data_IF_924490615413
#
_entry.id   IF_924490615413
#
_cell.length_a   1.000
_cell.length_b   1.000
_cell.length_c   1.000
_cell.angle_alpha   90.00
_cell.angle_beta   90.00
_cell.angle_gamma   90.00
#
_symmetry.space_group_name_H-M   'P 1'
#
loop_
_entity.id
_entity.type
_entity.pdbx_description
1 polymer ?
#
# COMPACT_ATOMS: atom_id res chain seq x y z
N UNK A 1 36.93 -5.68 3.04
CA UNK A 1 35.93 -5.65 1.91
C UNK A 1 34.55 -6.54 2.40
N UNK A 2 33.74 -6.04 2.47
CA UNK A 2 32.80 -6.26 3.85
C UNK A 2 31.75 -7.27 2.61
N UNK A 3 31.74 -8.76 2.81
CA UNK A 3 30.74 -9.37 2.19
C UNK A 3 29.19 -9.29 2.25
N UNK A 4 28.76 -8.42 2.92
CA UNK A 4 27.98 -7.50 3.41
C UNK A 4 26.98 -6.86 2.65
N UNK A 5 28.00 -6.12 1.43
CA UNK A 5 27.46 -5.41 0.44
C UNK A 5 27.09 -6.17 -1.06
N UNK A 6 27.41 -7.14 -1.66
CA UNK A 6 27.25 -7.77 -2.72
C UNK A 6 26.00 -8.91 -2.62
N UNK A 7 25.61 -9.17 -1.19
CA UNK A 7 24.39 -10.45 -1.19
C UNK A 7 22.94 -9.44 -1.00
N UNK A 8 22.80 -7.91 -0.72
CA UNK A 8 22.25 -7.18 -0.93
C UNK A 8 21.82 -6.34 -1.93
N UNK A 9 23.20 -6.13 -2.72
CA UNK A 9 22.74 -5.61 -4.37
C UNK A 9 22.05 -6.77 -5.61
N UNK A 10 21.54 -8.27 -4.69
CA UNK A 10 20.97 -9.19 -5.57
C UNK A 10 19.39 -9.66 -4.84
N UNK A 11 19.00 -9.11 -3.91
CA UNK A 11 17.77 -9.34 -3.33
C UNK A 11 16.58 -8.37 -4.33
N UNK A 12 15.60 -9.16 -4.71
CA UNK A 12 14.65 -8.43 -4.92
C UNK A 12 14.00 -7.27 -4.36
N UNK A 13 14.00 -6.14 -4.91
CA UNK A 13 12.79 -4.91 -4.32
C UNK A 13 11.58 -5.13 -3.99
N UNK A 14 10.95 -4.86 -3.11
CA UNK A 14 9.69 -4.79 -2.52
C UNK A 14 9.25 -3.24 -2.13
N UNK A 15 8.47 -2.62 -2.83
CA UNK A 15 8.24 -1.17 -2.55
C UNK A 15 6.50 -0.94 -1.52
N UNK A 16 6.39 -0.61 -0.52
CA UNK A 16 5.52 -0.93 0.12
C UNK A 16 4.80 0.56 0.57
N UNK A 17 3.77 0.63 -0.51
CA UNK A 17 2.93 2.11 0.03
C UNK A 17 1.58 1.95 1.01
N UNK A 18 1.52 2.93 2.11
CA UNK A 18 1.29 3.30 3.08
C UNK A 18 -0.59 3.76 2.51
N UNK A 19 -1.05 3.84 3.58
CA UNK A 19 -2.90 3.88 3.73
C UNK A 19 -2.85 5.66 4.26
N UNK A 20 -3.82 6.04 3.70
CA UNK A 20 -4.63 7.24 4.41
C UNK A 20 -4.16 7.65 5.74
N UNK A 21 -3.04 8.84 5.88
CA UNK A 21 -2.76 9.54 7.47
C UNK A 21 -1.74 8.58 8.05
N UNK A 22 -1.23 7.72 7.14
CA UNK A 22 -0.52 7.22 7.88
C UNK A 22 0.89 7.30 7.21
N UNK A 23 2.09 6.72 7.27
CA UNK A 23 3.26 6.84 6.79
C UNK A 23 4.34 5.28 6.75
N UNK A 24 5.16 6.02 6.08
CA UNK A 24 5.91 4.29 5.56
C UNK A 24 6.09 3.64 7.23
N UNK A 25 6.12 4.03 7.97
CA UNK A 25 5.93 3.27 9.70
C UNK A 25 5.13 1.93 9.92
N UNK A 26 4.35 2.18 9.03
CA UNK A 26 2.98 1.31 8.82
C UNK A 26 3.31 0.00 8.19
N UNK A 27 4.64 -0.36 8.00
CA UNK A 27 5.21 -1.03 7.38
C UNK A 27 6.35 -1.86 7.87
N UNK A 28 6.99 -1.73 9.42
CA UNK A 28 7.87 -1.96 10.32
C UNK A 28 8.16 -3.34 10.50
N UNK A 29 6.74 -4.02 10.66
CA UNK A 29 6.26 -5.48 10.98
C UNK A 29 7.10 -6.16 9.95
N UNK A 30 6.18 -5.19 8.80
CA UNK A 30 6.85 -6.41 7.56
C UNK A 30 8.17 -6.32 7.16
N UNK A 31 8.67 -5.13 7.33
CA UNK A 31 9.87 -4.93 6.89
C UNK A 31 10.88 -5.75 7.88
N UNK A 32 10.60 -6.12 8.89
CA UNK A 32 11.45 -6.91 10.35
C UNK A 32 11.30 -8.09 9.56
N UNK A 33 10.11 -8.76 8.92
CA UNK A 33 10.08 -10.34 8.33
C UNK A 33 10.79 -10.28 7.17
N UNK A 34 10.70 -9.66 6.34
CA UNK A 34 10.81 -9.42 5.00
C UNK A 34 11.95 -9.36 4.30
N UNK A 35 12.96 -8.39 5.32
CA UNK A 35 14.47 -7.95 4.80
C UNK A 35 15.32 -8.90 5.28
N UNK A 36 15.11 -9.51 5.57
CA UNK A 36 16.00 -10.78 5.41
C UNK A 36 16.25 -11.42 4.03
N UNK A 37 15.25 -11.63 2.68
CA UNK A 37 15.23 -11.97 1.61
C UNK A 37 15.42 -10.73 0.66
N UNK A 38 14.59 -10.02 1.30
CA UNK A 38 14.00 -8.32 0.29
C UNK A 38 14.69 -7.57 0.40
N UNK A 39 15.32 -6.32 -0.51
CA UNK A 39 15.16 -5.19 -0.51
C UNK A 39 13.94 -4.45 0.19
N UNK A 40 13.47 -4.09 0.93
CA UNK A 40 12.44 -3.66 1.70
C UNK A 40 12.47 -2.02 1.38
N UNK A 41 11.79 -1.05 0.63
CA UNK A 41 11.33 0.22 0.80
C UNK A 41 10.17 0.81 0.94
N UNK A 42 9.80 2.36 2.26
CA UNK A 42 8.89 2.32 2.54
C UNK A 42 8.55 3.54 2.51
N UNK A 43 8.71 4.00 1.43
CA UNK A 43 8.27 5.30 1.34
C UNK A 43 6.96 6.27 1.89
N UNK A 44 7.30 7.77 2.29
CA UNK A 44 6.16 8.60 2.52
C UNK A 44 5.77 9.08 1.32
N UNK A 45 4.40 8.81 1.18
CA UNK A 45 3.54 9.44 0.23
C UNK A 45 3.24 10.73 0.07
N UNK A 46 3.24 11.33 -0.99
CA UNK A 46 3.08 13.03 -0.75
C UNK A 46 1.59 13.07 -0.01
N UNK A 47 2.05 14.29 0.88
CA UNK A 47 1.45 14.94 2.13
C UNK A 47 1.21 14.09 3.03
N UNK A 48 2.19 12.87 3.24
CA UNK A 48 2.47 12.40 4.72
C UNK A 48 3.91 12.47 4.66
N UNK A 49 3.92 11.91 6.02
CA UNK A 49 5.15 11.98 7.03
C UNK A 49 6.31 12.93 6.51
N UNK A 50 7.35 12.09 6.33
CA UNK A 50 8.64 13.24 5.65
C UNK A 50 8.52 14.10 4.13
N UNK A 51 7.42 13.49 3.65
CA UNK A 51 6.96 14.21 2.34
C UNK A 51 5.45 15.27 2.61
N UNK A 52 5.30 15.63 3.75
CA UNK A 52 3.97 16.13 3.91
C UNK A 52 4.14 17.99 3.43
N UNK A 53 5.11 18.44 2.97
CA UNK A 53 5.15 19.43 1.76
C UNK A 53 4.89 19.49 0.66
N UNK A 54 4.93 18.08 0.27
CA UNK A 54 4.40 17.67 -0.99
C UNK A 54 3.15 17.63 -1.32
N UNK A 55 2.32 18.37 -2.37
CA UNK A 55 0.78 18.43 -2.38
C UNK A 55 0.72 16.73 -3.51
N UNK A 56 -0.20 15.94 -2.61
CA UNK A 56 -0.45 14.87 -3.17
C UNK A 56 -1.93 14.83 -4.56
N UNK A 57 -0.86 14.20 -5.42
CA UNK A 57 -2.07 14.01 -6.78
C UNK A 57 -1.87 12.06 -7.21
N UNK A 58 -2.30 11.64 -7.53
CA UNK A 58 -2.70 10.28 -7.84
C UNK A 58 -1.37 10.09 -8.93
N UNK A 59 -1.29 10.63 -9.89
CA UNK A 59 -0.02 10.95 -10.80
C UNK A 59 1.40 11.32 -10.47
N UNK A 60 1.47 12.43 -9.97
CA UNK A 60 2.71 12.74 -8.65
C UNK A 60 3.10 11.83 -7.54
N UNK A 61 2.32 10.67 -7.05
CA UNK A 61 2.28 10.06 -6.21
C UNK A 61 3.22 8.65 -6.77
N UNK A 62 2.55 8.18 -8.01
CA UNK A 62 3.05 7.36 -8.83
C UNK A 62 4.32 7.49 -9.73
N UNK A 63 4.75 8.51 -10.11
CA UNK A 63 5.20 9.36 -10.60
C UNK A 63 6.89 9.63 -9.74
N UNK A 64 6.73 9.85 -8.52
CA UNK A 64 7.62 9.77 -7.45
C UNK A 64 7.72 8.04 -6.83
N UNK A 65 6.96 7.33 -6.90
CA UNK A 65 7.25 6.07 -7.08
C UNK A 65 8.01 5.18 -7.77
N UNK A 66 7.57 5.71 -8.73
CA UNK A 66 8.69 5.42 -10.40
C UNK A 66 9.87 5.95 -10.38
N UNK A 67 9.78 7.12 -9.74
CA UNK A 67 11.70 7.76 -9.78
C UNK A 67 12.20 6.84 -8.93
N UNK A 68 11.42 6.67 -7.62
CA UNK A 68 11.93 5.71 -6.67
C UNK A 68 12.93 4.39 -6.85
N UNK A 69 12.03 3.96 -7.37
CA UNK A 69 11.91 2.22 -8.35
C UNK A 69 13.40 2.19 -9.34
N UNK A 70 13.48 3.52 -10.41
CA UNK A 70 14.72 3.84 -10.64
C UNK A 70 15.76 3.78 -9.98
N UNK A 71 15.89 4.77 -9.27
CA UNK A 71 16.84 5.34 -8.20
C UNK A 71 17.71 3.87 -7.67
N UNK A 72 16.57 3.29 -6.81
CA UNK A 72 17.06 2.85 -5.57
C UNK A 72 16.60 0.97 -5.78
N UNK A 73 15.91 0.54 -6.77
CA UNK A 73 15.81 -0.59 -7.17
C UNK A 73 16.70 -1.45 -7.60
N UNK A 74 17.58 -2.83 -6.91
CA UNK A 74 18.64 -3.17 -7.70
C UNK A 74 18.48 -3.38 -9.32
N UNK A 75 17.79 -4.02 -10.26
CA UNK A 75 17.12 -4.29 -11.30
C UNK A 75 16.39 -3.41 -11.87
N UNK A 76 16.49 -2.30 -11.20
CA UNK A 76 14.99 -0.76 -12.05
C UNK A 76 14.33 -1.92 -11.87
N UNK A 77 13.51 -2.26 -10.88
CA UNK A 77 12.17 -3.26 -11.00
C UNK A 77 11.78 -3.36 -10.02
N UNK A 78 10.27 -3.41 -9.14
CA UNK A 78 10.02 -3.58 -7.63
C UNK A 78 8.54 -4.75 -7.68
N UNK A 79 8.59 -5.30 -6.84
CA UNK A 79 7.02 -6.17 -6.55
C UNK A 79 6.44 -4.53 -5.75
N UNK A 80 5.39 -4.00 -6.15
CA UNK A 80 4.23 -2.96 -5.19
C UNK A 80 3.52 -3.63 -4.44
N UNK A 81 3.66 -3.32 -2.71
CA UNK A 81 2.88 -3.60 -2.16
C UNK A 81 1.91 -2.42 -1.05
N UNK A 82 0.88 -2.46 -1.69
CA UNK A 82 -0.08 -1.20 -1.45
C UNK A 82 -0.76 -1.36 -0.16
N UNK A 83 -1.59 -0.67 0.80
CA UNK A 83 -2.83 -0.60 1.62
C UNK A 83 -3.63 0.63 1.49
N UNK A 84 -4.79 -0.05 1.10
CA UNK A 84 -5.79 1.55 0.89
C UNK A 84 -5.30 2.49 -0.24
N UNK A 85 -4.97 4.35 0.23
CA UNK A 85 -4.51 4.80 -0.64
C UNK A 85 -3.19 4.77 -1.72
N UNK A 86 -2.21 3.70 -0.29
CA UNK A 86 -0.82 3.10 -1.54
C UNK A 86 -1.31 2.19 -2.58
N UNK A 87 -2.31 1.21 -2.64
CA UNK A 87 -3.11 0.30 -3.44
C UNK A 87 -3.53 0.73 -4.82
N UNK A 88 -4.07 2.14 -4.80
CA UNK A 88 -4.44 3.10 -5.54
C UNK A 88 -2.95 3.82 -6.15
N UNK A 89 -2.16 4.40 -5.85
CA UNK A 89 -1.27 4.67 -5.99
C UNK A 89 -0.25 3.63 -6.89
N UNK A 90 -0.09 2.41 -6.14
CA UNK A 90 0.68 1.21 -7.20
C UNK A 90 -0.76 0.31 -8.30
N UNK A 91 -1.31 0.29 -8.01
CA UNK A 91 -2.47 0.44 -9.43
C UNK A 91 -1.93 1.34 -10.51
N UNK A 92 -1.93 2.62 -10.41
CA UNK A 92 -1.29 3.64 -11.05
C UNK A 92 -0.02 3.72 -11.68
N UNK A 93 1.09 3.28 -10.94
CA UNK A 93 2.42 2.87 -11.00
C UNK A 93 2.84 2.01 -12.64
N UNK A 94 1.42 0.85 -12.04
CA UNK A 94 1.64 -0.94 -12.99
C UNK A 94 1.11 -0.33 -13.84
N UNK A 95 0.02 0.57 -14.10
CA UNK A 95 -0.83 0.93 -15.18
C UNK A 95 0.09 1.27 -16.21
N UNK A 96 1.02 2.42 -15.57
CA UNK A 96 1.82 3.81 -16.49
C UNK A 96 3.24 3.18 -16.75
N UNK A 97 3.91 2.15 -15.85
CA UNK A 97 5.33 1.49 -16.19
C UNK A 97 5.06 0.11 -15.86
N UNK A 98 4.34 -0.36 -16.38
CA UNK A 98 4.18 -1.97 -16.46
C UNK A 98 5.60 -2.92 -16.34
N UNK A 99 6.48 -2.26 -17.00
CA UNK A 99 8.15 -2.62 -16.94
C UNK A 99 8.64 -2.89 -15.92
N UNK A 100 8.21 -1.89 -15.30
CA UNK A 100 8.86 -1.69 -13.48
C UNK A 100 8.61 -2.15 -12.72
N UNK A 101 7.13 -2.81 -12.88
CA UNK A 101 6.54 -3.74 -11.74
C UNK A 101 6.55 -5.15 -11.92
N UNK A 102 7.35 -5.70 -11.16
CA UNK A 102 6.97 -7.72 -11.63
C UNK A 102 6.26 -8.01 -10.99
N UNK A 103 5.14 -7.20 -9.56
CA UNK A 103 4.24 -7.96 -9.33
C UNK A 103 3.72 -6.79 -8.48
N UNK A 104 1.56 -6.97 -8.36
CA UNK A 104 1.34 -5.96 -7.62
C UNK A 104 0.49 -6.65 -7.17
N UNK A 105 0.89 -6.48 -5.04
CA UNK A 105 -0.39 -6.62 -3.73
C UNK A 105 -1.00 -5.22 -3.79
N UNK A 106 -2.35 -5.52 -4.31
CA UNK A 106 -3.25 -4.09 -3.00
C UNK A 106 -4.05 -4.92 -1.86
N UNK A 107 -4.18 -4.26 -0.96
CA UNK A 107 -4.63 -5.06 0.49
C UNK A 107 -5.97 -3.36 0.54
N UNK A 108 -7.25 -3.28 0.77
CA UNK A 108 -8.27 -2.39 1.23
C UNK A 108 -8.18 -1.69 0.12
N UNK A 109 -7.96 -1.81 -1.37
CA UNK A 109 -8.30 -1.17 -2.45
C UNK A 109 -8.75 -1.52 -3.91
N UNK A 110 -9.88 -2.36 -3.35
CA UNK A 110 -10.51 -3.22 -4.66
C UNK A 110 -12.04 -2.65 -4.88
N UNK A 111 -12.03 -1.10 -4.65
CA UNK A 111 -13.31 -0.12 -5.07
C UNK A 111 -12.65 0.41 -6.14
N UNK A 112 -13.40 1.17 -7.04
CA UNK A 112 -13.55 2.66 -7.81
C UNK A 112 -14.04 3.67 -6.91
N UNK A 113 -13.33 4.36 -6.52
CA UNK A 113 -14.20 5.79 -5.76
C UNK A 113 -14.99 6.75 -6.68
N UNK A 114 -15.86 5.96 -7.04
CA UNK A 114 -16.91 6.29 -8.30
C UNK A 114 -18.76 6.55 -7.68
N UNK A 115 -19.55 7.08 -7.84
CA UNK A 115 -20.93 6.20 -7.37
C UNK A 115 -20.76 6.55 -6.10
N UNK A 116 -21.77 5.23 -5.39
CA UNK A 116 -21.88 5.32 -4.03
C UNK A 116 -20.77 4.73 -3.16
N UNK A 117 -19.17 4.08 -3.59
CA UNK A 117 -18.48 4.02 -3.08
C UNK A 117 -17.44 5.39 -2.71
N UNK A 118 -17.91 6.60 -3.63
CA UNK A 118 -17.20 7.44 -3.72
C UNK A 118 -17.74 7.94 -1.97
N UNK A 119 -18.71 8.29 -1.75
CA UNK A 119 -19.76 8.60 -0.20
C UNK A 119 -18.90 8.23 0.69
N UNK A 120 -18.01 6.93 0.71
CA UNK A 120 -17.43 6.88 1.99
C UNK A 120 -15.77 7.57 2.06
N UNK A 121 -15.18 7.75 0.94
CA UNK A 121 -14.17 8.87 0.74
C UNK A 121 -14.35 9.97 0.81
N UNK A 122 -15.14 10.57 0.81
CA UNK A 122 -15.80 11.77 0.85
C UNK A 122 -16.72 12.20 2.14
N UNK A 123 -16.76 11.29 2.79
CA UNK A 123 -17.39 10.84 4.28
C UNK A 123 -16.09 10.92 5.55
N UNK A 124 -15.41 10.18 4.96
CA UNK A 124 -13.79 10.20 5.81
C UNK A 124 -13.32 11.22 5.71
N UNK A 125 -13.20 12.07 4.16
CA UNK A 125 -12.34 13.40 4.14
C UNK A 125 -13.23 14.58 4.84
N UNK A 126 -14.53 14.83 4.68
CA UNK A 126 -15.32 15.70 5.65
C UNK A 126 -15.13 15.58 6.95
N UNK A 127 -14.91 13.90 7.42
CA UNK A 127 -14.82 13.95 8.76
C UNK A 127 -13.34 14.37 9.37
N UNK A 128 -12.19 14.32 8.80
CA UNK A 128 -11.09 14.63 9.04
C UNK A 128 -10.51 16.22 8.60
N UNK A 129 -11.17 16.81 7.76
CA UNK A 129 -11.32 18.46 7.71
C UNK A 129 -12.24 19.21 8.44
N UNK A 130 -13.21 18.65 9.22
CA UNK A 130 -14.41 19.83 10.15
C UNK A 130 -13.57 19.00 11.60
N UNK A 131 -13.05 17.92 12.08
CA UNK A 131 -13.25 17.57 13.36
C UNK A 131 -11.49 17.65 13.71
N UNK A 132 -11.30 19.18 14.62
CA UNK A 132 -9.68 19.94 14.97
C UNK A 132 -9.01 18.14 15.33
N UNK A 133 -7.42 18.96 14.51
CA UNK A 133 -6.84 17.90 14.42
C UNK A 133 -6.60 17.32 16.14
N UNK A 134 -6.04 17.91 17.22
CA UNK A 134 -6.00 17.15 18.41
C UNK A 134 -7.01 16.50 18.31
N UNK A 135 -8.00 16.60 18.46
CA UNK A 135 -9.17 15.42 18.50
C UNK A 135 -9.04 14.46 17.51
N UNK A 136 -9.09 14.34 16.48
CA UNK A 136 -8.72 13.38 15.38
C UNK A 136 -7.85 12.42 15.88
N UNK A 137 -6.22 13.35 16.37
CA UNK A 137 -5.00 13.06 16.60
C UNK A 137 -5.21 11.63 17.72
N UNK A 138 -5.59 12.41 19.22
CA UNK A 138 -5.71 11.94 20.50
C UNK A 138 -7.40 10.21 20.13
N UNK A 139 -7.85 10.65 18.95
CA UNK A 139 -9.02 9.54 18.93
C UNK A 139 -8.40 8.31 17.87
N UNK A 140 -6.95 8.38 17.12
CA UNK A 140 -6.67 7.58 16.38
C UNK A 140 -5.21 7.07 17.29
N UNK A 141 -4.41 7.91 18.22
CA UNK A 141 -3.67 7.35 19.04
C UNK A 141 -4.51 6.45 20.34
N UNK A 142 -5.41 6.39 20.67
CA UNK A 142 -6.58 6.05 21.22
C UNK A 142 -6.76 4.56 20.87
N UNK A 143 -7.33 4.31 19.35
CA UNK A 143 -7.78 3.50 18.89
C UNK A 143 -6.42 2.77 18.78
N UNK A 144 -5.39 3.00 17.95
CA UNK A 144 -4.00 2.16 18.21
C UNK A 144 -3.21 1.59 18.93
N UNK A 145 -3.33 2.52 20.22
CA UNK A 145 -3.22 1.85 21.61
C UNK A 145 -4.37 0.84 22.21
N UNK A 146 -5.48 1.30 22.07
CA UNK A 146 -6.87 -0.04 22.11
C UNK A 146 -6.43 -1.63 21.36
N UNK A 147 -6.13 -1.29 20.01
CA UNK A 147 -6.49 -2.30 18.89
C UNK A 147 -4.92 -3.07 19.00
N UNK A 148 -3.97 -2.34 19.19
CA UNK A 148 -2.09 -3.39 18.51
C UNK A 148 -1.54 -2.93 19.97
N UNK A 149 -0.84 -4.20 19.64
CA UNK A 149 0.44 -3.96 20.90
C UNK A 149 1.09 -2.75 20.57
N UNK A 150 2.32 -2.27 21.53
CA UNK A 150 3.34 -1.28 21.37
C UNK A 150 3.78 -1.41 20.20
N UNK A 151 4.57 -2.88 19.57
CA UNK A 151 5.36 -2.98 18.53
C UNK A 151 5.00 -2.94 17.51
N UNK A 152 3.92 -2.30 17.35
CA UNK A 152 3.06 -2.07 15.91
C UNK A 152 2.63 -0.43 16.08
N UNK A 153 2.00 -0.21 17.28
CA UNK A 153 1.53 1.38 17.71
C UNK A 153 2.41 2.42 17.86
N UNK A 154 3.78 1.62 18.40
CA UNK A 154 4.80 3.29 18.79
C UNK A 154 5.49 3.35 17.41
N UNK A 155 6.00 2.56 16.61
CA UNK A 155 6.44 2.79 14.95
C UNK A 155 5.44 4.00 14.39
N UNK A 156 4.03 3.60 13.90
CA UNK A 156 3.02 4.37 13.96
C UNK A 156 3.36 5.66 14.51
N UNK A 157 3.26 6.12 15.80
CA UNK A 157 3.28 7.01 16.58
C UNK A 157 4.34 8.00 15.98
N UNK A 158 5.78 7.50 16.09
CA UNK A 158 6.50 8.29 15.98
C UNK A 158 6.78 8.62 14.65
N UNK A 159 6.06 7.96 13.50
CA UNK A 159 6.21 8.18 11.98
C UNK A 159 5.01 9.27 11.69
N UNK A 160 3.97 9.68 13.22
CA UNK A 160 2.78 10.71 13.06
C UNK A 160 1.87 9.94 12.14
N UNK A 161 0.74 10.99 12.42
CA UNK A 161 -0.70 10.92 11.29
C UNK A 161 -0.54 12.31 10.67
N UNK A 162 -0.66 11.81 9.00
CA UNK A 162 -1.05 13.25 8.25
C UNK A 162 -2.62 13.05 7.76
N UNK A 163 -3.54 14.52 8.66
CA UNK A 163 -4.95 14.52 8.49
C UNK A 163 -4.86 15.34 7.10
N UNK A 164 -4.33 16.62 7.28
CA UNK A 164 -4.61 17.19 6.26
C UNK A 164 -4.16 16.89 4.83
N UNK A 165 -2.35 15.55 4.73
CA UNK A 165 -2.52 15.38 3.59
C UNK A 165 -3.47 14.44 3.10
N UNK A 166 -4.11 13.41 4.28
CA UNK A 166 -4.89 12.30 4.01
C UNK A 166 -6.17 13.10 3.77
N UNK A 167 -6.52 14.15 3.72
CA UNK A 167 -8.07 14.97 3.04
C UNK A 167 -7.75 15.09 1.94
N UNK A 168 -6.57 15.71 1.22
CA UNK A 168 -6.06 16.02 0.17
C UNK A 168 -6.25 14.46 -1.34
N UNK A 169 -5.40 13.61 -0.10
CA UNK A 169 -5.39 12.07 -0.72
C UNK A 169 -6.71 11.48 -1.57
N UNK A 170 -7.82 12.03 -0.14
CA UNK A 170 -9.18 11.25 -0.07
C UNK A 170 -10.05 11.83 -1.50
N UNK A 171 -9.92 13.33 -0.99
CA UNK A 171 -10.46 14.07 -2.67
C UNK A 171 -9.85 13.97 -3.67
N UNK A 172 -8.27 13.62 -4.07
CA UNK A 172 -7.90 13.31 -5.32
C UNK A 172 -8.31 11.96 -5.54
N UNK A 173 -8.65 11.05 -4.76
CA UNK A 173 -9.29 9.62 -5.43
C UNK A 173 -10.59 9.79 -5.54
N UNK A 174 -11.62 10.66 -5.38
CA UNK A 174 -12.60 10.60 -5.71
C UNK A 174 -13.31 10.78 -7.22
N UNK A 175 -14.10 10.17 -7.62
CA UNK A 175 -14.07 10.34 -9.39
C UNK A 175 -13.15 9.19 -10.15
N UNK A 176 -12.15 8.50 -9.44
CA UNK A 176 -11.01 7.98 -10.27
C UNK A 176 -11.42 6.94 -10.68
N UNK A 177 -11.21 6.53 -11.99
CA UNK A 177 -11.30 4.46 -12.12
C UNK A 177 -10.48 4.09 -11.80
N UNK A 178 -9.94 3.09 -11.25
CA UNK A 178 -8.96 1.91 -10.75
C UNK A 178 -9.06 0.97 -11.85
N UNK A 179 -9.73 0.19 -11.79
CA UNK A 179 -9.97 -1.22 -11.96
C UNK A 179 -9.89 -0.88 -13.69
N UNK A 180 -9.86 0.10 -14.92
CA UNK A 180 -9.40 -0.02 -15.90
C UNK A 180 -8.13 0.14 -16.43
N UNK A 181 -7.49 0.72 -14.93
CA UNK A 181 -6.05 1.22 -14.85
C UNK A 181 -5.27 -0.27 -14.68
N UNK A 182 -5.99 -1.01 -13.52
CA UNK A 182 -5.49 -2.53 -13.13
C UNK A 182 -5.45 -3.08 -14.01
N UNK A 183 -6.64 -2.67 -15.40
CA UNK A 183 -6.48 -4.24 -16.55
C UNK A 183 -5.39 -3.70 -17.68
N UNK A 184 -4.68 -2.47 -17.26
CA UNK A 184 -3.90 -2.27 -18.42
C UNK A 184 -2.54 -2.75 -17.61
N UNK A 185 -2.44 -2.80 -16.53
CA UNK A 185 -1.19 -3.92 -15.87
C UNK A 185 -1.31 -5.27 -16.45
N UNK A 186 -0.10 -5.97 -17.26
CA UNK A 186 -0.14 -7.73 -17.73
C UNK A 186 -0.14 -8.84 -16.55
N UNK A 187 0.78 -7.79 -15.83
CA UNK A 187 1.11 -8.43 -14.97
C UNK A 187 0.56 -9.66 -13.61
N UNK A 188 1.01 -10.56 -12.53
CA UNK A 188 0.85 -10.92 -11.46
C UNK A 188 -0.11 -9.92 -10.49
N UNK A 189 -1.10 -10.05 -9.87
CA UNK A 189 -1.51 -9.31 -9.32
C UNK A 189 -1.99 -10.06 -8.27
N UNK A 190 -2.39 -9.32 -6.81
CA UNK A 190 -2.24 -9.94 -5.65
C UNK A 190 -3.32 -9.11 -4.81
N UNK A 191 -5.31 -9.21 -4.89
CA UNK A 191 -5.82 -8.71 -4.27
C UNK A 191 -6.13 -9.39 -2.73
N UNK A 192 -5.75 -8.22 -1.83
CA UNK A 192 -6.31 -8.78 -0.39
C UNK A 192 -7.08 -7.94 0.42
N UNK A 193 -7.53 -8.93 0.97
CA UNK A 193 -8.79 -7.96 1.97
C UNK A 193 -8.83 -8.87 3.44
N UNK A 194 -9.24 -7.65 4.62
CA UNK A 194 -9.59 -8.22 5.78
C UNK A 194 -10.64 -9.16 5.67
N UNK A 195 -10.95 -10.25 6.52
CA UNK A 195 -12.65 -10.52 6.76
C UNK A 195 -13.35 -9.51 7.05
N UNK A 196 -13.32 -8.55 8.14
CA UNK A 196 -13.89 -7.58 8.27
C UNK A 196 -13.83 -6.22 7.66
N UNK A 197 -13.38 -6.28 6.16
CA UNK A 197 -12.97 -4.91 5.68
C UNK A 197 -14.57 -5.11 5.00
N UNK A 198 -15.69 -4.55 5.40
CA UNK A 198 -16.72 -4.34 4.65
C UNK A 198 -17.02 -3.43 3.37
N UNK A 199 -16.10 -2.36 3.41
CA UNK A 199 -16.12 -1.50 2.59
C UNK A 199 -15.66 -2.03 1.17
N UNK A 200 -14.56 -2.96 1.32
CA UNK A 200 -13.55 -2.84 -0.09
C UNK A 200 -13.78 -4.56 -0.47
N UNK A 201 -14.44 -5.28 0.83
CA UNK A 201 -14.63 -7.23 0.28
C UNK A 201 -16.02 -7.30 -0.95
N UNK A 202 -16.73 -6.51 -0.67
CA UNK A 202 -18.06 -6.31 -1.71
C UNK A 202 -17.92 -6.72 -3.03
N UNK A 203 -17.10 -5.14 -3.44
CA UNK A 203 -16.16 -4.59 -4.56
C UNK A 203 -15.41 -5.23 -5.43
N UNK A 204 -14.45 -6.62 -4.78
CA UNK A 204 -13.33 -7.43 -4.81
C UNK A 204 -13.46 -7.96 -5.84
N UNK A 205 -14.35 -8.81 -6.33
CA UNK A 205 -15.12 -9.85 -7.13
C UNK A 205 -14.82 -9.33 -8.98
N UNK A 206 -15.31 -7.50 -8.54
CA UNK A 206 -15.44 -7.11 -10.10
C UNK A 206 -14.14 -6.37 -10.05
N UNK A 207 -13.18 -6.12 -9.22
CA UNK A 207 -11.68 -5.50 -9.24
C UNK A 207 -11.15 -7.08 -9.73
N UNK A 208 -11.33 -8.36 -9.08
CA UNK A 208 -10.62 -9.02 -9.60
C UNK A 208 -10.78 -9.54 -11.24
N UNK A 209 -12.00 -9.18 -11.72
CA UNK A 209 -12.43 -9.95 -13.21
C UNK A 209 -11.45 -8.51 -14.34
N UNK A 210 -11.15 -7.40 -13.84
CA UNK A 210 -10.43 -6.45 -14.37
C UNK A 210 -8.52 -6.68 -14.64
N UNK A 211 -8.25 -7.84 -13.56
CA UNK A 211 -6.56 -8.01 -13.34
C UNK A 211 -6.92 -8.68 -14.38
N UNK A 212 -5.34 -8.88 -14.99
CA UNK A 212 -5.09 -9.88 -16.04
C UNK A 212 -4.91 -11.51 -15.44
N UNK A 213 -4.00 -11.42 -14.54
CA UNK A 213 -3.68 -12.54 -14.07
C UNK A 213 -3.84 -12.27 -12.08
N UNK A 214 -5.29 -12.09 -11.94
CA UNK A 214 -5.63 -11.90 -10.63
C UNK A 214 -5.40 -13.59 -9.43
N UNK A 215 -5.08 -13.12 -8.58
CA UNK A 215 -5.00 -14.11 -6.82
C UNK A 215 -5.83 -12.93 -5.60
N UNK A 216 -6.57 -14.00 -4.99
CA UNK A 216 -7.25 -13.41 -4.30
C UNK A 216 -6.94 -14.24 -2.82
N UNK A 217 -6.70 -13.31 -1.97
CA UNK A 217 -6.45 -13.17 -0.29
C UNK A 217 -7.81 -12.72 0.58
N UNK A 218 -8.11 -13.42 1.62
CA UNK A 218 -8.74 -13.45 2.35
C UNK A 218 -7.86 -13.33 3.88
N UNK A 219 -7.97 -12.14 4.98
CA UNK A 219 -6.89 -12.75 5.90
C UNK A 219 -8.03 -12.76 7.02
N UNK A 220 -7.99 -13.70 7.70
CA UNK A 220 -9.26 -13.49 9.02
C UNK A 220 -8.55 -12.69 10.00
N UNK A 221 -9.71 -12.44 10.69
CA UNK A 221 -9.65 -11.94 11.87
C UNK A 221 -8.98 -10.60 11.76
N UNK A 222 -8.85 -9.88 10.33
CA UNK A 222 -8.30 -8.69 10.31
C UNK A 222 -9.51 -7.91 9.86
N UNK A 223 -9.14 -6.51 9.48
CA UNK A 223 -10.35 -5.41 9.21
C UNK A 223 -9.25 -4.86 8.09
N UNK A 224 -9.67 -3.33 7.92
CA UNK A 224 -9.15 -2.95 6.53
C UNK A 224 -7.15 -2.85 6.85
N UNK A 225 -6.89 -2.37 7.95
CA UNK A 225 -5.64 -2.65 8.46
C UNK A 225 -5.04 -3.85 8.52
N UNK A 226 -5.16 -4.96 7.08
CA UNK A 226 -4.84 -5.84 7.62
C UNK A 226 -3.29 -6.38 7.73
N UNK A 227 -2.66 -5.80 7.49
CA UNK A 227 -1.45 -5.63 7.36
C UNK A 227 -1.09 -5.44 8.74
N UNK A 228 -1.24 -5.05 9.65
CA UNK A 228 -1.11 -4.23 11.08
C UNK A 228 -2.34 -5.46 12.16
N UNK A 229 -3.05 -5.74 11.63
CA UNK A 229 -3.95 -6.97 12.06
C UNK A 229 -3.32 -8.28 12.99
N UNK A 230 -2.97 -8.54 11.38
CA UNK A 230 -2.05 -10.02 10.71
C UNK A 230 -0.39 -9.77 10.16
N UNK A 231 -0.02 -9.29 11.16
CA UNK A 231 1.59 -8.90 10.40
C UNK A 231 1.91 -9.96 9.99
N UNK A 232 1.91 -11.41 11.08
CA UNK A 232 2.63 -12.67 10.71
C UNK A 232 2.27 -13.34 8.83
N UNK A 233 0.69 -13.24 9.28
CA UNK A 233 -0.46 -14.00 8.05
C UNK A 233 0.27 -12.81 6.81
N UNK A 234 0.75 -11.68 6.75
CA UNK A 234 0.21 -10.82 6.08
C UNK A 234 1.51 -10.83 4.99
N UNK A 235 2.36 -10.58 5.77
CA UNK A 235 4.16 -11.07 5.63
C UNK A 235 4.45 -12.39 4.86
N UNK A 236 4.11 -13.56 5.43
CA UNK A 236 4.58 -14.29 4.67
C UNK A 236 3.09 -14.89 3.22
N UNK A 237 2.06 -14.18 3.29
CA UNK A 237 1.39 -14.01 2.16
C UNK A 237 2.40 -13.36 1.09
N UNK A 238 2.87 -11.92 1.15
CA UNK A 238 3.29 -11.50 0.27
C UNK A 238 4.84 -12.20 -0.31
N UNK A 239 5.32 -12.62 1.11
CA UNK A 239 6.59 -13.83 0.73
C UNK A 239 6.50 -14.95 -0.25
N UNK A 240 5.34 -15.34 -0.38
CA UNK A 240 4.97 -16.42 -1.18
C UNK A 240 4.73 -15.80 -2.66
N UNK A 241 3.98 -14.38 -2.46
CA UNK A 241 3.57 -13.87 -3.64
C UNK A 241 5.13 -13.64 -4.79
N UNK A 242 5.66 -12.68 -4.01
CA UNK A 242 7.15 -12.34 -4.45
C UNK A 242 8.37 -13.75 -4.68
N UNK A 243 8.18 -14.36 -3.95
CA UNK A 243 8.51 -15.99 -4.66
C UNK A 243 8.20 -16.66 -5.71
N UNK A 244 7.03 -16.89 -6.05
CA UNK A 244 6.72 -17.14 -7.00
C UNK A 244 7.05 -16.50 -8.15
N UNK A 245 6.72 -14.85 -8.09
CA UNK A 245 7.23 -14.33 -9.26
C UNK A 245 8.63 -14.58 -10.10
N UNK A 246 9.79 -14.32 -8.77
CA UNK A 246 10.85 -15.15 -9.06
C UNK A 246 11.36 -16.23 -9.65
N UNK A 247 10.64 -17.06 -9.28
CA UNK A 247 10.80 -18.72 -9.86
C UNK A 247 9.80 -18.81 -11.15
N UNK A 248 9.14 -17.77 -12.04
CA UNK A 248 8.61 -17.53 -13.32
C UNK A 248 9.15 -17.24 -14.34
N UNK A 249 10.29 -15.81 -13.26
CA UNK A 249 11.12 -14.78 -14.18
C UNK A 249 12.44 -15.47 -14.85
N UNK A 250 12.80 -16.54 -14.06
CA UNK A 250 13.78 -17.73 -14.66
C UNK A 250 13.32 -18.89 -15.34
N UNK A 251 12.27 -19.11 -16.14
CA UNK A 251 11.94 -19.97 -16.76
C UNK A 251 11.86 -19.01 -18.27
N UNK A 252 11.41 -17.70 -18.44
CA UNK A 252 10.96 -17.10 -20.09
C UNK A 252 12.76 -16.85 -20.53
#
# INVERSE_FOLDING_TARGET
VDRATTEDATRPTIVFLHGTVLSGAAWTAQVAVLGDAFHCLTPDLPGHGTAQDIPFTVDGAAERVHALIEREAHDGRAILVGLSLGGYVAIAVAARWPERVTGLAIAGATADPVGLQALGFRGLAVVLDRVPEPVVDGVYRWFFRLRFPPSIAEPIFAGGFSFAGGVVALRALVGEWFSPRLAAYPGPSLLINGEYDLFFRPTEPAFARAAADPRRALIRRATHLSNLDQPDRFSRLIRAFATRIGTNSGRA
#
